data_IF_726702455528
#
_entry.id   IF_726702455528
#
_cell.length_a   1.000
_cell.length_b   1.000
_cell.length_c   1.000
_cell.angle_alpha   90.00
_cell.angle_beta   90.00
_cell.angle_gamma   90.00
#
_symmetry.space_group_name_H-M   'P 1'
#
loop_
_entity.id
_entity.type
_entity.pdbx_description
1 polymer ?
#
# COMPACT_ATOMS: atom_id res chain seq x y z
N UNK A 1 -1.66 -8.62 -3.69
CA UNK A 1 -3.27 -8.09 -4.20
C UNK A 1 -4.49 -8.75 -3.22
N UNK A 2 -3.94 -9.77 -2.71
CA UNK A 2 -4.97 -10.78 -1.09
C UNK A 2 -5.07 -9.18 -0.47
N UNK A 3 -3.90 -8.43 0.39
CA UNK A 3 -3.62 -7.59 1.22
C UNK A 3 -5.16 -6.44 1.21
N UNK A 4 -5.14 -5.80 -0.47
CA UNK A 4 -6.02 -5.07 -1.20
C UNK A 4 -7.00 -4.87 -1.02
N UNK A 5 -7.23 -6.58 -1.84
CA UNK A 5 -8.83 -6.76 -1.59
C UNK A 5 -9.40 -7.02 -0.31
N UNK A 6 -8.51 -7.31 0.77
CA UNK A 6 -9.19 -7.36 2.02
C UNK A 6 -9.05 -5.76 2.46
N UNK A 7 -8.30 -4.98 2.66
CA UNK A 7 -8.57 -3.33 3.28
C UNK A 7 -9.59 -3.00 2.71
N UNK A 8 -9.79 -3.10 1.19
CA UNK A 8 -11.12 -2.75 0.68
C UNK A 8 -12.31 -3.37 1.09
N UNK A 9 -12.53 -4.52 1.62
CA UNK A 9 -13.67 -5.08 2.27
C UNK A 9 -13.88 -4.63 4.02
N UNK A 10 -12.74 -4.85 4.25
CA UNK A 10 -12.76 -3.97 6.04
C UNK A 10 -13.02 -2.59 5.64
N UNK A 11 -12.74 -1.75 4.49
CA UNK A 11 -12.76 -0.38 4.77
C UNK A 11 -14.79 -0.59 4.04
N UNK A 12 -15.27 -1.25 3.67
CA UNK A 12 -16.77 -1.73 3.27
C UNK A 12 -17.94 -2.08 4.25
N UNK A 13 -16.99 -2.62 5.16
CA UNK A 13 -17.50 -3.17 6.82
C UNK A 13 -17.95 -1.70 7.88
N UNK A 14 -16.58 -1.43 7.48
CA UNK A 14 -16.44 0.13 8.42
C UNK A 14 -17.38 0.60 8.14
N UNK A 15 -17.81 1.29 6.24
CA UNK A 15 -18.84 2.08 6.45
C UNK A 15 -20.45 1.19 6.91
N UNK A 16 -20.49 0.51 7.08
CA UNK A 16 -21.43 -0.77 8.00
C UNK A 16 -22.05 -0.42 9.52
N UNK A 17 -21.07 0.57 10.20
CA UNK A 17 -20.75 0.79 12.01
C UNK A 17 -21.79 1.92 12.30
N UNK A 18 -22.20 1.86 13.18
CA UNK A 18 -22.95 2.33 13.87
C UNK A 18 -23.10 3.97 13.37
N UNK A 19 -21.81 4.73 13.72
CA UNK A 19 -21.24 5.93 13.53
C UNK A 19 -21.45 6.11 11.78
N UNK A 20 -21.09 5.36 10.99
CA UNK A 20 -21.51 5.71 9.74
C UNK A 20 -22.78 5.78 8.67
N UNK A 21 -23.84 4.66 9.47
CA UNK A 21 -24.79 4.59 9.25
C UNK A 21 -26.11 5.75 9.31
N UNK A 22 -25.49 6.96 10.57
CA UNK A 22 -26.18 8.24 9.89
C UNK A 22 -25.89 8.91 8.81
N UNK A 23 -24.95 8.69 8.46
CA UNK A 23 -24.25 9.46 6.94
C UNK A 23 -25.09 9.03 6.01
N UNK A 24 -25.43 7.73 5.61
CA UNK A 24 -26.28 7.22 4.50
C UNK A 24 -25.80 6.95 3.49
N UNK A 25 -24.34 6.56 3.54
CA UNK A 25 -23.03 6.46 2.43
C UNK A 25 -23.26 5.22 2.15
N UNK A 26 -23.35 5.04 0.66
CA UNK A 26 -23.40 3.93 -0.43
C UNK A 26 -22.07 3.80 -0.97
N UNK A 27 -21.58 2.48 -1.21
CA UNK A 27 -20.43 2.17 -1.95
C UNK A 27 -21.06 2.44 -3.59
N UNK A 28 -19.95 3.22 -4.36
CA UNK A 28 -19.51 3.46 -5.61
C UNK A 28 -18.98 2.43 -6.11
N UNK A 29 -19.59 1.76 -6.54
CA UNK A 29 -19.03 0.46 -7.65
C UNK A 29 -18.92 0.73 -8.96
N UNK A 30 -17.82 1.27 -9.44
CA UNK A 30 -17.24 1.61 -10.96
C UNK A 30 -17.23 0.65 -11.82
N UNK A 31 -17.63 0.91 -12.93
CA UNK A 31 -17.46 0.55 -14.09
C UNK A 31 -16.69 0.56 -15.32
N UNK A 32 -15.06 0.25 -14.86
CA UNK A 32 -13.76 0.46 -15.42
C UNK A 32 -14.06 -0.48 -17.02
N UNK A 33 -13.69 0.06 -17.51
CA UNK A 33 -13.37 -0.47 -19.63
C UNK A 33 -12.24 -1.14 -19.00
N UNK A 34 -12.70 -2.30 -18.80
CA UNK A 34 -11.74 -3.78 -19.26
C UNK A 34 -12.42 -4.91 -17.65
N UNK A 35 -13.07 -4.38 -16.49
CA UNK A 35 -14.01 -5.47 -15.66
C UNK A 35 -15.20 -5.20 -15.33
N UNK A 36 -15.98 -4.35 -16.98
CA UNK A 36 -17.58 -4.44 -16.67
C UNK A 36 -18.21 -5.71 -17.33
N UNK A 37 -16.98 -6.50 -17.74
CA UNK A 37 -17.48 -7.86 -18.11
C UNK A 37 -18.13 -8.53 -16.92
N UNK A 38 -17.27 -7.83 -15.47
CA UNK A 38 -17.80 -8.81 -14.36
C UNK A 38 -18.86 -8.61 -13.44
N UNK A 39 -19.65 -9.36 -12.44
CA UNK A 39 -20.76 -8.69 -11.81
C UNK A 39 -20.04 -7.56 -10.63
N UNK A 40 -20.45 -6.18 -10.97
CA UNK A 40 -20.24 -5.40 -9.75
C UNK A 40 -20.62 -5.76 -8.87
N UNK A 41 -19.86 -6.48 -7.91
CA UNK A 41 -20.09 -6.33 -6.41
C UNK A 41 -19.00 -6.43 -4.95
N UNK A 42 -19.65 -5.91 -4.53
CA UNK A 42 -18.26 -5.78 -3.30
C UNK A 42 -18.09 -7.20 -2.67
N UNK A 43 -19.18 -8.09 -3.26
CA UNK A 43 -18.83 -9.74 -2.88
C UNK A 43 -18.14 -10.28 -3.85
N UNK A 44 -17.94 -9.52 -5.19
CA UNK A 44 -17.18 -10.40 -6.32
C UNK A 44 -15.31 -9.54 -5.97
N UNK A 45 -14.63 -10.72 -5.73
CA UNK A 45 -13.12 -10.64 -5.30
C UNK A 45 -12.86 -10.32 -6.49
N UNK A 46 -12.95 -10.94 -8.14
CA UNK A 46 -12.87 -11.00 -9.42
C UNK A 46 -12.64 -9.72 -9.76
N UNK A 47 -13.94 -8.83 -9.27
CA UNK A 47 -14.63 -7.83 -10.21
C UNK A 47 -13.20 -6.92 -8.99
N UNK A 48 -13.28 -7.25 -7.71
CA UNK A 48 -12.05 -6.30 -6.97
C UNK A 48 -10.82 -6.29 -7.03
N UNK A 49 -10.51 -7.34 -7.59
CA UNK A 49 -8.80 -7.50 -8.11
C UNK A 49 -8.55 -6.88 -9.26
N UNK A 50 -9.83 -7.01 -9.73
CA UNK A 50 -9.76 -6.24 -11.37
C UNK A 50 -9.87 -4.57 -11.52
N UNK A 51 -10.34 -4.01 -10.87
CA UNK A 51 -10.64 -2.75 -10.14
C UNK A 51 -8.88 -2.06 -9.46
N UNK A 52 -9.24 -2.71 -8.35
CA UNK A 52 -7.68 -2.55 -7.90
C UNK A 52 -6.49 -2.62 -9.36
N UNK A 53 -6.39 -3.41 -9.60
CA UNK A 53 -5.24 -3.55 -10.81
C UNK A 53 -5.44 -2.05 -11.87
N UNK A 54 -6.72 -1.74 -12.33
CA UNK A 54 -6.96 -0.91 -13.17
C UNK A 54 -7.11 0.27 -12.71
N UNK A 55 -7.19 0.61 -11.36
CA UNK A 55 -7.67 2.32 -10.66
C UNK A 55 -6.55 2.24 -9.51
N UNK A 56 -5.61 1.17 -9.18
CA UNK A 56 -4.34 1.69 -7.93
C UNK A 56 -3.53 2.46 -8.80
N UNK A 57 -3.25 3.18 -7.84
CA UNK A 57 -2.28 4.81 -8.07
C UNK A 57 -1.08 4.28 -6.90
N UNK A 58 0.69 4.78 -7.29
CA UNK A 58 1.32 4.87 -6.15
C UNK A 58 1.35 5.70 -4.91
N UNK A 59 1.06 5.04 -3.80
CA UNK A 59 1.15 5.84 -2.79
C UNK A 59 2.13 7.40 -2.37
N UNK A 60 2.80 7.25 -3.31
CA UNK A 60 4.23 8.03 -3.94
C UNK A 60 5.20 7.79 -2.48
N UNK A 61 5.29 6.71 -1.98
CA UNK A 61 6.30 6.68 -0.71
C UNK A 61 7.18 4.97 -1.24
N UNK A 62 7.95 5.67 -2.11
CA UNK A 62 9.32 4.41 -2.36
C UNK A 62 10.53 4.40 -1.56
N UNK A 63 10.98 3.20 -1.40
CA UNK A 63 11.59 3.01 -0.30
C UNK A 63 12.68 2.06 -1.07
N UNK A 64 13.63 1.47 -0.07
CA UNK A 64 14.29 0.14 -0.42
C UNK A 64 15.35 -0.22 -1.27
N UNK A 65 15.40 0.94 -2.09
CA UNK A 65 16.83 0.65 -3.02
C UNK A 65 18.10 0.63 -2.53
N UNK A 66 18.49 0.97 -1.61
CA UNK A 66 19.36 0.97 -0.95
C UNK A 66 19.12 0.38 0.25
N UNK A 67 18.41 -0.83 0.88
CA UNK A 67 18.23 -1.70 1.73
C UNK A 67 19.10 -2.06 2.81
N UNK A 68 19.23 -1.59 4.73
CA UNK A 68 19.89 -2.00 5.47
C UNK A 68 19.35 -3.66 5.54
N UNK A 69 20.90 -4.36 5.87
CA UNK A 69 20.50 -5.34 6.60
C UNK A 69 21.55 -6.74 5.56
N UNK A 70 21.61 -8.40 5.49
CA UNK A 70 22.28 -9.24 5.19
C UNK A 70 21.72 -9.42 3.20
N UNK A 71 22.67 -9.28 2.89
CA UNK A 71 22.28 -8.68 1.47
C UNK A 71 21.63 -7.14 1.02
N UNK A 72 21.70 -6.91 1.66
CA UNK A 72 21.74 -5.24 1.38
C UNK A 72 22.44 -4.30 0.96
N UNK A 73 22.29 -3.18 0.89
CA UNK A 73 23.43 -1.93 0.14
C UNK A 73 24.33 -1.44 1.44
N UNK A 74 23.68 -1.36 2.75
CA UNK A 74 24.32 -0.59 3.42
C UNK A 74 24.26 -1.68 4.87
N UNK A 75 25.16 -1.63 6.29
CA UNK A 75 25.42 -2.08 7.52
C UNK A 75 24.14 -1.50 7.98
N UNK A 76 24.16 -1.83 9.66
CA UNK A 76 23.32 -1.54 10.87
C UNK A 76 23.82 0.58 11.30
N UNK A 77 25.33 0.55 10.63
CA UNK A 77 25.11 1.72 10.93
C UNK A 77 25.45 2.32 9.75
N UNK A 78 24.33 1.88 8.68
CA UNK A 78 24.22 2.78 7.72
C UNK A 78 25.30 3.35 6.34
N UNK A 79 26.53 2.36 6.41
CA UNK A 79 27.51 2.57 5.88
C UNK A 79 27.26 1.55 4.60
N UNK A 80 27.87 1.91 3.15
CA UNK A 80 27.72 1.29 2.18
C UNK A 80 28.71 0.35 2.33
N UNK A 81 28.51 -0.88 2.15
CA UNK A 81 29.57 -2.26 1.96
C UNK A 81 30.14 -2.40 1.00
N UNK A 82 31.54 -2.22 1.35
CA UNK A 82 32.76 -2.22 1.07
C UNK A 82 33.30 -0.93 0.41
N UNK A 83 32.72 -0.06 1.07
CA UNK A 83 33.04 1.27 0.35
C UNK A 83 33.54 2.17 1.68
N UNK A 84 34.45 2.54 2.03
CA UNK A 84 34.69 3.68 3.29
C UNK A 84 34.41 4.55 2.95
N UNK A 85 34.16 5.13 3.90
CA UNK A 85 33.28 6.80 4.35
C UNK A 85 32.57 7.15 3.73
N UNK A 86 31.64 6.34 3.12
CA UNK A 86 29.96 6.33 2.88
C UNK A 86 28.93 5.73 3.34
N UNK A 87 27.73 6.57 3.67
CA UNK A 87 26.27 6.26 4.00
C UNK A 87 25.82 6.53 3.52
N UNK A 88 24.19 6.18 3.60
CA UNK A 88 23.15 6.63 3.19
C UNK A 88 22.09 6.69 4.09
N UNK A 89 21.44 7.93 3.70
CA UNK A 89 20.39 8.65 5.00
C UNK A 89 19.44 9.34 4.45
N UNK A 90 18.58 8.42 3.88
CA UNK A 90 17.21 8.41 2.94
C UNK A 90 16.48 7.04 3.41
N UNK A 91 15.17 7.31 2.75
CA UNK A 91 14.25 6.10 2.80
C UNK A 91 14.15 5.20 2.11
N UNK A 92 15.43 4.82 1.22
CA UNK A 92 16.10 3.90 0.66
C UNK A 92 16.59 2.66 1.35
N UNK A 93 16.88 3.40 2.72
CA UNK A 93 17.52 2.16 3.69
C UNK A 93 16.61 1.55 4.51
N UNK A 94 15.29 2.19 4.11
CA UNK A 94 14.16 0.91 4.94
C UNK A 94 13.73 -0.45 3.52
N UNK A 95 14.16 -1.79 4.65
CA UNK A 95 14.15 -2.32 3.74
C UNK A 95 12.73 -3.14 3.51
N UNK A 96 11.90 -2.49 3.90
CA UNK A 96 10.02 -2.78 3.68
C UNK A 96 9.61 -1.64 4.05
N UNK A 97 8.32 -0.74 3.47
CA UNK A 97 7.69 -0.24 3.65
C UNK A 97 7.10 0.32 5.18
N UNK A 98 7.41 1.85 5.45
CA UNK A 98 7.05 1.77 6.90
C UNK A 98 5.74 1.96 7.01
N UNK A 99 4.71 1.78 8.39
CA UNK A 99 3.79 2.06 8.73
C UNK A 99 3.43 3.53 8.65
N UNK A 100 2.65 3.82 7.95
CA UNK A 100 2.35 5.42 8.33
C UNK A 100 2.71 6.18 7.32
N UNK A 101 2.93 7.43 6.78
CA UNK A 101 3.26 8.84 6.52
C UNK A 101 5.41 8.58 6.79
N UNK A 102 5.88 7.94 5.72
CA UNK A 102 7.13 8.02 5.30
C UNK A 102 7.96 9.35 5.73
N UNK A 103 7.21 10.32 5.89
CA UNK A 103 8.13 11.42 6.31
C UNK A 103 8.04 11.74 8.30
N UNK A 104 7.20 10.74 8.69
CA UNK A 104 6.95 10.81 10.26
C UNK A 104 7.79 9.72 10.47
N UNK A 105 8.55 8.66 9.97
CA UNK A 105 8.83 7.62 10.14
C UNK A 105 10.38 7.53 11.40
N UNK A 106 10.23 9.07 11.65
CA UNK A 106 11.97 8.88 12.75
C UNK A 106 10.89 9.45 14.01
N UNK A 107 9.91 9.13 14.64
CA UNK A 107 9.88 9.00 16.21
C UNK A 107 9.90 7.39 16.83
#
# INVERSE_FOLDING_TARGET
MQCAVQALKMSMEMLQTKPFHTLRVSPHLPRLSGCDHLEASIMNEDYLSCIIRQAEFTSYHPGGTCALGEGGVVDDELRVHGVQGLRVVDGSVFPSPVAGNSQHSDQ
#
